data_IF_848442204021
#
_entry.id   IF_848442204021
#
_cell.length_a   1.000
_cell.length_b   1.000
_cell.length_c   1.000
_cell.angle_alpha   90.00
_cell.angle_beta   90.00
_cell.angle_gamma   90.00
#
_symmetry.space_group_name_H-M   'P 1'
#
loop_
_entity.id
_entity.type
_entity.pdbx_description
1 polymer ?
#
# COMPACT_ATOMS: atom_id res chain seq x y z
N UNK A 1 -13.16 2.47 -45.04
CA UNK A 1 -13.05 1.52 -44.23
C UNK A 1 -11.83 0.94 -43.31
N UNK A 2 -11.99 1.69 -42.26
CA UNK A 2 -11.08 1.31 -41.29
C UNK A 2 -10.71 0.20 -40.46
N UNK A 3 -9.23 -0.70 -40.89
CA UNK A 3 -9.12 -1.66 -40.08
C UNK A 3 -9.24 -1.31 -38.79
N UNK A 4 -9.59 -1.85 -37.32
CA UNK A 4 -9.00 -1.95 -36.41
C UNK A 4 -8.39 -2.86 -35.80
N UNK A 5 -7.41 -2.73 -35.15
CA UNK A 5 -6.21 -4.12 -34.85
C UNK A 5 -6.49 -3.86 -33.20
N UNK A 6 -7.84 -4.30 -32.83
CA UNK A 6 -7.65 -5.02 -31.42
C UNK A 6 -6.27 -6.05 -31.32
N UNK A 7 -5.47 -5.83 -30.00
CA UNK A 7 -4.65 -6.59 -29.59
C UNK A 7 -5.59 -7.48 -28.18
N UNK A 8 -6.16 -8.67 -28.53
CA UNK A 8 -6.34 -9.51 -27.46
C UNK A 8 -5.01 -9.76 -27.01
N UNK A 9 -4.83 -10.16 -25.41
CA UNK A 9 -4.16 -10.73 -24.59
C UNK A 9 -5.18 -11.94 -24.34
N UNK A 10 -3.91 -12.93 -25.00
CA UNK A 10 -4.12 -14.39 -24.58
C UNK A 10 -3.76 -14.66 -22.57
N UNK A 11 -4.38 -14.37 -22.11
CA UNK A 11 -4.34 -14.81 -20.98
C UNK A 11 -4.03 -16.27 -21.00
N UNK A 12 -2.83 -17.50 -20.59
CA UNK A 12 -3.22 -18.58 -20.58
C UNK A 12 -3.74 -18.74 -18.90
N UNK A 13 -4.52 -19.40 -18.72
CA UNK A 13 -4.94 -20.38 -17.39
C UNK A 13 -3.96 -21.10 -17.01
N UNK A 14 -2.90 -20.61 -16.39
CA UNK A 14 -2.07 -21.38 -15.04
C UNK A 14 -2.88 -21.76 -14.36
N UNK A 15 -2.43 -22.93 -13.45
CA UNK A 15 -3.57 -23.57 -12.24
C UNK A 15 -3.04 -22.78 -11.27
N UNK A 16 -4.02 -22.11 -10.41
CA UNK A 16 -4.30 -20.94 -9.44
C UNK A 16 -2.82 -21.98 -8.78
N UNK A 17 -1.46 -21.29 -8.75
CA UNK A 17 -0.69 -21.44 -7.56
C UNK A 17 -0.86 -20.98 -5.88
N UNK A 18 -0.68 -21.97 -5.25
CA UNK A 18 -0.57 -21.85 -3.90
C UNK A 18 -0.99 -20.43 -3.34
N UNK A 19 -1.75 -20.08 -2.90
CA UNK A 19 -1.85 -19.07 -2.42
C UNK A 19 -0.92 -17.94 -1.62
N UNK A 20 -0.22 -17.00 -1.83
CA UNK A 20 0.35 -16.50 -0.83
C UNK A 20 -0.21 -16.20 0.26
N UNK A 21 0.29 -16.16 1.54
CA UNK A 21 0.19 -16.32 2.84
C UNK A 21 1.16 -15.07 3.96
N UNK A 22 0.54 -14.53 4.21
CA UNK A 22 1.11 -13.49 5.40
C UNK A 22 0.73 -14.60 6.63
N UNK A 23 1.73 -14.78 7.72
CA UNK A 23 1.61 -15.06 9.39
C UNK A 23 2.01 -13.94 10.00
N UNK A 24 0.32 -13.60 10.81
CA UNK A 24 0.78 -12.32 12.10
C UNK A 24 1.39 -13.44 13.10
N UNK A 25 2.21 -12.45 13.13
CA UNK A 25 3.75 -13.40 14.36
C UNK A 25 3.13 -12.55 15.84
N UNK A 26 2.91 -11.21 16.00
CA UNK A 26 2.40 -10.38 17.20
C UNK A 26 1.38 -9.45 16.74
N UNK A 27 0.45 -9.58 17.28
CA UNK A 27 -1.00 -9.12 17.07
C UNK A 27 -0.89 -8.50 18.17
N UNK A 28 -0.99 -7.41 18.69
CA UNK A 28 -1.34 -6.24 19.73
C UNK A 28 -2.58 -5.22 19.62
N UNK A 29 -3.80 -5.91 20.25
CA UNK A 29 -4.61 -4.29 19.71
C UNK A 29 -4.64 -3.68 18.01
N UNK A 30 -4.76 -5.42 17.93
CA UNK A 30 -4.94 -5.36 15.94
C UNK A 30 -6.22 -6.20 15.69
N UNK A 31 -6.85 -5.45 14.66
CA UNK A 31 -7.52 -5.73 14.04
C UNK A 31 -7.99 -5.96 12.32
N UNK A 32 -8.63 -7.52 12.32
CA UNK A 32 -9.56 -7.25 10.33
C UNK A 32 -10.34 -6.32 10.18
N UNK A 33 -9.72 -4.85 9.64
CA UNK A 33 -11.00 -3.59 9.55
C UNK A 33 -11.49 -3.93 7.82
N UNK A 34 -12.88 -4.47 7.71
CA UNK A 34 -12.80 -5.06 6.49
C UNK A 34 -13.15 -3.89 5.21
N UNK A 35 -12.92 -2.41 5.56
CA UNK A 35 -13.15 -1.39 4.80
C UNK A 35 -12.95 0.08 5.12
N UNK A 36 -12.94 1.22 4.54
CA UNK A 36 -12.20 2.25 5.19
C UNK A 36 -13.87 2.86 6.34
N UNK A 37 -15.20 2.28 5.38
CA UNK A 37 -16.33 2.97 6.48
C UNK A 37 -16.39 2.47 8.06
N UNK A 38 -15.73 1.27 8.19
CA UNK A 38 -15.91 0.79 9.80
C UNK A 38 -14.28 1.11 10.76
N UNK A 39 -13.81 2.06 9.96
CA UNK A 39 -11.51 2.31 10.65
C UNK A 39 -12.55 3.79 11.05
N UNK A 40 -11.92 4.15 11.96
CA UNK A 40 -12.24 5.08 12.84
C UNK A 40 -11.02 6.40 12.27
N UNK A 41 -10.17 6.14 11.46
CA UNK A 41 -9.09 6.90 10.52
C UNK A 41 -9.43 6.14 9.19
N UNK A 42 -10.82 6.58 8.52
CA UNK A 42 -11.31 6.20 7.19
C UNK A 42 -9.79 6.48 6.15
N UNK A 43 -9.60 7.67 5.80
CA UNK A 43 -8.22 8.28 4.95
C UNK A 43 -7.06 6.95 5.33
N UNK A 44 -6.23 7.19 6.17
CA UNK A 44 -5.02 6.41 6.82
C UNK A 44 -5.59 4.91 6.55
N UNK A 45 -6.95 4.57 6.44
CA UNK A 45 -7.27 3.42 5.87
C UNK A 45 -7.25 2.92 4.42
N UNK A 46 -7.64 4.03 3.43
CA UNK A 46 -7.82 3.98 2.36
C UNK A 46 -6.37 4.63 1.87
N UNK A 47 -5.71 4.98 1.96
CA UNK A 47 -4.66 5.39 1.93
C UNK A 47 -3.27 4.07 1.77
N UNK A 48 -3.39 3.55 2.73
CA UNK A 48 -2.52 2.18 3.25
C UNK A 48 -2.84 1.51 1.99
N UNK A 49 -4.12 1.24 1.71
CA UNK A 49 -4.47 0.19 0.55
C UNK A 49 -4.30 1.10 -1.11
N UNK A 50 -4.40 2.05 -1.16
CA UNK A 50 -4.02 2.47 -2.50
C UNK A 50 -2.64 2.42 -2.63
N UNK A 51 -1.99 2.70 -1.62
CA UNK A 51 0.04 2.47 -1.39
C UNK A 51 -0.01 1.16 -2.14
N UNK A 52 -1.16 -0.04 -1.92
CA UNK A 52 -0.65 -0.86 -1.90
C UNK A 52 -0.76 -1.65 -3.57
N UNK A 53 -1.48 -0.12 -4.10
CA UNK A 53 -2.82 -0.60 -5.39
C UNK A 53 -3.47 -1.35 -5.25
N UNK A 54 -4.17 -1.64 -3.71
CA UNK A 54 -5.86 -2.35 -3.62
C UNK A 54 -6.84 -1.28 -4.23
N UNK A 55 -7.91 -1.75 -4.41
CA UNK A 55 -8.96 -0.57 -4.49
C UNK A 55 -8.91 0.21 -3.13
N UNK A 56 -9.76 0.83 -2.99
CA UNK A 56 -9.53 2.15 -1.89
C UNK A 56 -10.20 1.55 -0.57
N UNK A 57 -11.39 0.53 -0.86
CA UNK A 57 -12.62 0.16 -0.12
C UNK A 57 -11.94 -1.63 0.41
N UNK A 58 -10.77 -1.84 -0.35
CA UNK A 58 -9.92 -3.22 0.23
C UNK A 58 -10.06 -3.58 1.71
N UNK A 59 -9.82 -4.71 2.48
CA UNK A 59 -9.75 -4.63 4.00
C UNK A 59 -8.18 -4.54 4.15
N UNK A 60 -7.95 -3.73 5.66
CA UNK A 60 -6.61 -4.17 6.02
C UNK A 60 -6.71 -4.05 7.54
N UNK A 61 -5.48 -4.31 8.03
CA UNK A 61 -5.04 -4.71 9.68
C UNK A 61 -4.61 -2.95 10.22
N UNK A 62 -6.29 -2.94 11.06
CA UNK A 62 -5.97 -1.96 11.91
C UNK A 62 -5.28 -1.66 13.01
N UNK A 63 -4.45 -1.21 13.72
CA UNK A 63 -3.98 -0.99 15.00
C UNK A 63 -4.36 0.11 16.31
N UNK A 64 -4.56 -0.23 17.32
CA UNK A 64 -5.15 0.38 18.47
C UNK A 64 -3.95 0.97 19.80
N UNK A 65 -2.74 1.23 19.03
CA UNK A 65 -1.20 1.03 19.63
C UNK A 65 -0.68 -0.41 19.96
N UNK A 66 0.37 -0.81 20.58
CA UNK A 66 1.34 -1.64 20.13
C UNK A 66 1.86 -2.45 19.36
N UNK A 67 1.90 -3.69 19.23
CA UNK A 67 2.72 -3.80 18.09
C UNK A 67 2.14 -4.93 16.92
N UNK A 68 2.57 -4.94 16.08
CA UNK A 68 1.96 -5.88 15.01
C UNK A 68 3.19 -6.30 14.38
N UNK A 69 3.66 -8.08 14.70
CA UNK A 69 4.47 -8.41 13.47
C UNK A 69 3.98 -9.50 12.79
N UNK A 70 4.06 -9.32 11.06
CA UNK A 70 3.23 -10.33 10.03
C UNK A 70 5.53 -10.94 9.34
N UNK A 71 5.10 -11.87 9.17
CA UNK A 71 6.01 -12.87 8.40
C UNK A 71 5.41 -13.11 6.82
N UNK A 72 5.97 -12.99 5.70
CA UNK A 72 5.86 -13.61 4.95
C UNK A 72 5.95 -14.57 4.14
N UNK A 73 6.05 -15.59 3.25
CA UNK A 73 6.42 -16.50 2.75
C UNK A 73 6.81 -16.35 1.19
N UNK A 74 6.73 -14.95 0.50
CA UNK A 74 6.95 -14.65 -0.44
C UNK A 74 7.27 -13.00 -0.60
N UNK A 75 7.97 -12.16 -1.55
CA UNK A 75 8.02 -10.90 -1.16
C UNK A 75 6.57 -9.94 -1.48
N UNK A 76 6.49 -9.33 -1.05
CA UNK A 76 4.54 -8.53 -0.89
C UNK A 76 4.93 -7.38 -0.81
N UNK A 77 4.37 -6.58 -1.76
CA UNK A 77 4.32 -4.87 -1.83
C UNK A 77 3.13 -4.97 -0.25
N UNK A 78 3.65 -4.27 0.72
CA UNK A 78 3.17 -3.52 1.97
C UNK A 78 3.31 -1.93 2.39
N UNK A 79 1.99 -1.41 2.76
CA UNK A 79 2.10 0.25 2.96
C UNK A 79 1.62 0.32 4.67
N UNK A 80 1.56 0.88 5.56
CA UNK A 80 1.58 1.51 7.03
C UNK A 80 1.28 3.16 6.82
N UNK A 81 0.52 3.49 7.47
CA UNK A 81 -0.02 4.79 7.34
C UNK A 81 -0.55 4.69 8.71
N UNK A 82 -0.91 6.46 9.38
CA UNK A 82 -1.12 6.62 10.54
C UNK A 82 0.23 6.70 11.25
N UNK A 83 0.18 7.23 13.23
CA UNK A 83 1.24 7.00 14.02
C UNK A 83 1.80 5.76 14.64
N UNK A 84 2.98 5.59 13.77
CA UNK A 84 3.57 4.22 14.11
C UNK A 84 5.22 4.68 13.36
N UNK A 85 6.03 3.59 14.04
CA UNK A 85 7.51 3.26 13.41
C UNK A 85 7.59 1.87 13.36
N UNK A 86 7.85 1.89 11.39
CA UNK A 86 7.85 1.01 10.68
C UNK A 86 9.20 0.33 10.38
N UNK A 87 9.65 -1.33 11.01
CA UNK A 87 10.95 -1.96 10.27
C UNK A 87 10.59 -2.79 9.16
N UNK A 88 10.99 -3.14 8.00
CA UNK A 88 10.86 -3.62 6.91
C UNK A 88 12.13 -4.67 7.13
N UNK A 89 12.44 -6.02 7.34
CA UNK A 89 13.40 -6.99 7.08
C UNK A 89 14.79 -6.47 7.87
N UNK A 90 14.30 -6.10 9.05
CA UNK A 90 14.84 -5.66 10.20
C UNK A 90 15.48 -4.29 9.87
N UNK A 91 14.95 -3.22 8.87
CA UNK A 91 15.73 -1.57 8.92
C UNK A 91 14.72 -0.74 8.72
N UNK A 92 14.95 0.38 9.63
CA UNK A 92 13.98 1.33 9.81
C UNK A 92 13.54 1.62 8.37
N UNK A 93 11.71 1.38 8.05
CA UNK A 93 11.77 2.79 7.12
C UNK A 93 10.40 3.29 7.68
N UNK A 94 10.10 4.18 6.32
CA UNK A 94 8.64 5.16 6.16
C UNK A 94 7.16 4.48 6.34
N UNK A 95 6.57 5.21 6.85
CA UNK A 95 5.35 5.34 7.19
C UNK A 95 4.71 6.53 5.75
N UNK A 96 3.90 6.17 5.22
CA UNK A 96 2.60 6.83 4.40
C UNK A 96 3.51 6.36 2.75
N UNK A 97 4.18 5.66 2.97
CA UNK A 97 5.05 5.38 1.75
C UNK A 97 4.83 3.34 1.18
N UNK A 98 4.55 2.55 0.14
CA UNK A 98 5.12 1.76 -0.47
C UNK A 98 6.39 1.11 0.08
N UNK A 99 6.36 -0.03 0.92
CA UNK A 99 7.04 -0.89 1.14
C UNK A 99 7.34 -2.34 0.66
N UNK A 100 8.60 -2.51 0.38
CA UNK A 100 8.75 -3.99 -0.24
C UNK A 100 9.16 -4.38 0.90
N UNK A 101 8.63 -5.78 1.08
CA UNK A 101 8.94 -6.66 2.29
C UNK A 101 9.36 -7.87 1.82
N UNK A 102 10.30 -8.16 2.12
CA UNK A 102 10.95 -9.79 1.68
C UNK A 102 10.39 -10.84 2.14
N UNK A 103 10.68 -10.75 3.70
CA UNK A 103 10.44 -11.63 4.95
C UNK A 103 9.72 -11.13 6.46
N UNK A 104 9.84 -10.06 6.74
CA UNK A 104 9.16 -9.69 7.63
C UNK A 104 9.08 -8.29 7.79
N UNK A 105 7.51 -7.65 8.08
CA UNK A 105 7.36 -6.25 8.53
C UNK A 105 6.77 -6.24 10.28
N UNK A 106 7.61 -5.09 11.15
CA UNK A 106 7.16 -5.15 12.34
C UNK A 106 6.51 -3.55 11.69
N UNK A 107 5.64 -3.12 12.94
CA UNK A 107 5.21 -1.74 13.21
C UNK A 107 4.54 -1.52 14.53
N UNK A 108 5.45 -0.89 15.54
CA UNK A 108 4.83 -0.21 16.34
C UNK A 108 3.79 1.13 16.58
N UNK A 109 2.68 0.79 16.98
CA UNK A 109 1.88 1.44 16.58
C UNK A 109 1.73 2.66 18.18
N UNK A 110 1.76 3.94 18.18
CA UNK A 110 2.33 4.95 19.50
C UNK A 110 0.48 5.22 19.66
N UNK A 111 -0.83 5.21 18.46
CA UNK A 111 -1.43 5.57 18.55
C UNK A 111 -2.64 4.57 17.88
N UNK A 112 -3.09 5.54 16.30
CA UNK A 112 -3.48 4.50 15.45
C UNK A 112 -2.71 4.41 13.85
N UNK A 113 -2.39 3.30 13.78
CA UNK A 113 -1.95 2.48 12.04
C UNK A 113 -3.05 1.98 11.57
N UNK A 114 -2.72 1.54 10.06
CA UNK A 114 -3.00 0.85 9.15
C UNK A 114 -2.01 -0.23 8.32
N UNK A 115 -2.03 -1.34 8.34
CA UNK A 115 -1.30 -1.55 7.67
C UNK A 115 -2.13 -2.35 6.16
N UNK A 116 -1.37 -2.39 5.13
CA UNK A 116 -2.16 -2.58 4.19
C UNK A 116 -1.13 -3.92 3.28
N UNK A 117 -1.81 -4.96 2.44
CA UNK A 117 -0.58 -6.00 2.03
C UNK A 117 -1.02 -5.82 0.56
N UNK A 118 -0.42 -5.91 -0.66
CA UNK A 118 -0.77 -5.85 -1.66
C UNK A 118 -1.46 -7.13 -1.95
N UNK A 119 -3.01 -6.91 -2.48
CA UNK A 119 -3.90 -8.56 -2.52
C UNK A 119 -4.44 -8.81 -1.47
N UNK A 120 -4.28 -8.11 -0.50
CA UNK A 120 -4.68 -8.69 0.71
C UNK A 120 -6.63 -9.29 0.99
N UNK A 121 -6.78 -10.50 1.15
CA UNK A 121 -8.24 -11.29 1.18
C UNK A 121 -8.33 -10.93 2.96
N UNK A 122 -9.64 -10.62 3.14
CA UNK A 122 -9.87 -10.84 4.68
C UNK A 122 -11.52 -11.17 4.32
N UNK A 123 -12.01 -12.38 4.21
CA UNK A 123 -13.35 -12.61 4.47
C UNK A 123 -14.30 -12.28 5.92
N UNK A 124 -14.02 -10.76 5.88
CA UNK A 124 -14.43 -10.62 7.03
C UNK A 124 -15.59 -9.31 7.07
N UNK A 125 -16.88 -9.18 7.38
CA UNK A 125 -17.99 -8.13 7.32
C UNK A 125 -18.07 -7.10 7.84
N UNK A 126 -17.18 -7.38 9.73
CA UNK A 126 -16.95 -6.56 10.34
C UNK A 126 -15.47 -6.41 11.02
N UNK A 127 -15.29 -5.47 12.00
CA UNK A 127 -14.26 -5.40 12.51
C UNK A 127 -14.06 -6.78 13.50
N UNK A 128 -12.81 -7.52 13.32
CA UNK A 128 -12.51 -8.60 14.30
C UNK A 128 -11.64 -8.59 14.81
N UNK A 129 -10.81 -8.41 15.81
CA UNK A 129 -10.07 -8.96 16.46
C UNK A 129 -8.67 -10.02 15.93
N UNK A 130 -7.69 -9.36 15.85
CA UNK A 130 -6.71 -10.44 15.04
C UNK A 130 -5.83 -11.28 16.17
N UNK A 131 -5.67 -12.54 15.86
CA UNK A 131 -4.78 -12.97 17.18
C UNK A 131 -3.32 -13.62 16.75
N UNK A 132 -2.50 -13.63 17.21
CA UNK A 132 -0.45 -14.33 17.13
C UNK A 132 -1.32 -15.65 16.57
N UNK A 133 -0.52 -16.07 15.72
CA UNK A 133 -0.51 -17.13 14.43
C UNK A 133 -1.98 -17.13 13.37
N UNK A 134 -2.70 -16.22 13.43
CA UNK A 134 -3.61 -16.08 12.06
C UNK A 134 -2.76 -16.01 11.12
N UNK A 135 -2.89 -16.68 10.19
CA UNK A 135 -2.86 -16.64 8.27
C UNK A 135 -3.76 -16.15 7.44
N UNK A 136 -3.53 -14.72 6.79
CA UNK A 136 -3.91 -14.32 6.13
C UNK A 136 -3.56 -14.57 4.55
N UNK A 137 -4.38 -14.68 3.58
CA UNK A 137 -4.44 -14.66 2.38
C UNK A 137 -4.04 -13.49 1.87
N UNK A 138 -3.40 -13.60 0.47
CA UNK A 138 -2.69 -13.04 0.03
C UNK A 138 -2.80 -13.03 -1.27
N UNK A 139 -3.77 -12.74 -2.66
CA UNK A 139 -3.71 -13.07 -4.10
C UNK A 139 -2.64 -12.60 -5.08
N UNK A 140 -2.33 -13.26 -5.77
CA UNK A 140 -0.97 -12.74 -6.47
C UNK A 140 -2.00 -11.63 -7.56
N UNK A 141 -1.37 -10.20 -7.45
CA UNK A 141 -1.68 -9.11 -8.30
C UNK A 141 -1.29 -8.49 -9.30
N UNK A 142 -0.08 -9.35 -9.69
CA UNK A 142 1.13 -8.45 -10.44
C UNK A 142 1.88 -7.56 -9.94
N UNK A 143 1.48 -6.81 -8.98
CA UNK A 143 2.16 -5.94 -8.23
C UNK A 143 2.69 -6.72 -7.11
N UNK A 144 3.79 -7.62 -6.77
CA UNK A 144 4.62 -7.97 -6.13
C UNK A 144 5.46 -7.75 -6.69
N UNK A 145 5.77 -7.37 -8.10
CA UNK A 145 6.96 -7.23 -8.35
C UNK A 145 7.23 -6.00 -8.93
N UNK A 146 7.01 -5.23 -7.79
CA UNK A 146 6.76 -3.53 -8.53
C UNK A 146 8.57 -2.97 -8.57
N UNK A 147 8.85 -2.20 -9.73
CA UNK A 147 10.48 -1.99 -9.69
C UNK A 147 10.82 -0.93 -8.62
N UNK A 148 12.01 -0.98 -8.44
CA UNK A 148 12.21 -0.03 -7.52
C UNK A 148 12.04 1.79 -7.75
N UNK A 149 11.99 2.10 -8.97
CA UNK A 149 11.47 3.74 -9.06
C UNK A 149 9.71 3.91 -8.85
N UNK A 150 9.15 2.53 -9.51
CA UNK A 150 7.79 2.24 -8.45
C UNK A 150 7.62 2.74 -7.29
N UNK A 151 8.38 1.55 -6.35
CA UNK A 151 8.64 1.72 -5.40
C UNK A 151 8.48 3.49 -4.44
N UNK A 152 9.40 3.83 -5.53
CA UNK A 152 10.27 5.17 -4.80
C UNK A 152 9.04 6.13 -5.12
N UNK A 153 7.95 6.09 -5.98
CA UNK A 153 6.79 6.77 -6.33
C UNK A 153 5.55 6.91 -5.34
N UNK A 154 5.35 5.46 -5.08
CA UNK A 154 4.44 4.96 -4.29
C UNK A 154 4.91 5.96 -2.81
N UNK A 155 4.08 7.18 -2.59
CA UNK A 155 4.45 7.69 -1.41
C UNK A 155 3.12 8.70 -1.04
N UNK A 156 2.93 9.08 -0.25
CA UNK A 156 1.88 10.18 -0.05
C UNK A 156 2.53 11.32 0.20
N UNK A 157 2.26 12.58 -0.75
CA UNK A 157 3.01 13.74 -0.33
C UNK A 157 2.37 14.54 0.79
N UNK A 158 3.45 15.83 1.57
CA UNK A 158 2.69 16.31 2.59
C UNK A 158 1.53 16.68 2.53
N UNK A 159 1.55 17.51 0.90
CA UNK A 159 -0.08 18.02 1.22
C UNK A 159 -1.38 17.38 1.24
N UNK A 160 -0.47 16.01 1.02
CA UNK A 160 -2.17 14.74 0.67
C UNK A 160 -2.04 14.00 1.99
N UNK A 161 -1.28 14.52 3.35
CA UNK A 161 -1.63 13.58 4.84
C UNK A 161 -2.72 13.77 5.37
N UNK A 162 -3.35 14.59 5.13
CA UNK A 162 -4.20 15.06 6.08
C UNK A 162 -5.91 15.38 5.25
N UNK A 163 -7.02 14.77 5.42
CA UNK A 163 -8.46 14.67 5.04
C UNK A 163 -9.31 16.29 4.92
N UNK A 164 -8.52 16.92 5.63
CA UNK A 164 -9.68 18.05 5.74
C UNK A 164 -10.79 18.13 5.63
N UNK A 165 -11.33 16.78 6.61
CA UNK A 165 -12.90 16.40 7.16
C UNK A 165 -13.36 15.75 5.58
N UNK A 166 -13.12 15.54 4.56
CA UNK A 166 -13.35 14.95 3.73
C UNK A 166 -12.44 13.95 3.39
N UNK A 167 -12.79 12.50 4.04
CA UNK A 167 -11.71 11.34 3.65
C UNK A 167 -11.84 10.79 2.32
N UNK A 168 -13.37 10.94 1.93
CA UNK A 168 -13.58 10.21 0.27
C UNK A 168 -13.11 11.17 -0.52
N UNK A 169 -13.25 12.56 -0.53
CA UNK A 169 -12.46 13.39 -1.48
C UNK A 169 -11.02 13.30 -1.36
N UNK A 170 -10.46 13.66 -0.51
CA UNK A 170 -8.98 12.97 0.18
C UNK A 170 -8.28 11.81 -0.45
N UNK A 171 -9.01 10.84 -0.38
CA UNK A 171 -8.90 9.60 -1.03
C UNK A 171 -8.73 9.35 -2.62
N UNK A 172 -9.98 9.98 -3.20
CA UNK A 172 -9.79 10.13 -4.35
C UNK A 172 -8.39 11.39 -5.32
N UNK A 173 -8.13 12.30 -4.34
CA UNK A 173 -7.23 12.91 -4.63
C UNK A 173 -5.92 12.44 -4.42
N UNK A 174 -5.74 11.85 -3.78
CA UNK A 174 -4.07 10.66 -3.32
C UNK A 174 -4.45 9.71 -4.62
N UNK A 175 -5.19 9.00 -4.96
CA UNK A 175 -5.72 7.68 -5.72
C UNK A 175 -5.68 8.71 -7.09
N UNK A 176 -6.02 9.66 -7.90
CA UNK A 176 -5.77 10.43 -8.78
C UNK A 176 -4.25 11.02 -9.08
N UNK A 177 -3.80 11.38 -7.87
CA UNK A 177 -2.40 11.48 -7.68
C UNK A 177 -1.68 10.50 -8.34
N UNK A 178 -1.74 9.42 -7.48
CA UNK A 178 -0.70 8.01 -7.76
C UNK A 178 -1.08 7.49 -9.32
N UNK A 179 -1.98 7.68 -10.00
CA UNK A 179 -2.54 6.68 -11.22
C UNK A 179 -1.51 7.76 -12.22
N UNK A 180 -1.56 9.13 -11.78
CA UNK A 180 -0.53 10.32 -12.48
C UNK A 180 0.48 10.00 -12.42
N UNK A 181 1.38 9.55 -11.40
CA UNK A 181 3.00 9.30 -10.97
C UNK A 181 3.04 7.86 -12.00
N UNK A 182 2.23 7.24 -11.54
CA UNK A 182 2.67 5.50 -11.87
C UNK A 182 2.49 5.90 -13.67
N UNK A 183 2.01 6.75 -14.47
CA UNK A 183 1.92 6.88 -15.77
C UNK A 183 3.03 7.52 -16.26
N UNK A 184 3.91 8.57 -15.53
CA UNK A 184 5.03 9.47 -15.96
C UNK A 184 6.00 8.39 -15.44
N UNK A 185 5.87 7.49 -14.40
CA UNK A 185 7.10 6.73 -14.23
C UNK A 185 7.25 5.98 -15.07
N UNK A 186 6.01 5.27 -15.51
CA UNK A 186 5.65 4.03 -16.35
C UNK A 186 6.39 4.76 -18.03
N UNK A 187 6.67 5.73 -18.07
CA UNK A 187 6.56 6.93 -19.59
C UNK A 187 8.36 6.79 -19.34
N UNK A 188 8.93 6.49 -17.95
CA UNK A 188 10.58 7.15 -18.35
C UNK A 188 10.67 7.93 -17.00
N UNK A 189 9.81 9.21 -16.69
CA UNK A 189 10.16 9.47 -15.69
C UNK A 189 11.24 9.22 -14.78
N UNK A 190 12.27 10.44 -14.90
CA UNK A 190 13.10 10.50 -13.58
C UNK A 190 12.98 10.72 -12.12
N UNK A 191 13.15 10.58 -11.00
CA UNK A 191 13.10 11.01 -9.90
C UNK A 191 14.89 12.27 -9.47
N UNK A 192 14.42 13.42 -9.58
CA UNK A 192 15.32 14.11 -9.46
C UNK A 192 14.75 15.33 -8.15
N UNK A 193 16.34 15.48 -7.93
CA UNK A 193 16.38 16.47 -6.20
C UNK A 193 16.39 18.12 -6.64
N UNK A 194 15.54 18.79 -6.48
CA UNK A 194 15.77 20.24 -6.69
C UNK A 194 15.95 20.90 -5.28
N UNK A 195 16.83 21.80 -5.27
CA UNK A 195 17.18 22.72 -4.01
C UNK A 195 16.43 24.24 -4.57
N UNK A 196 15.40 24.61 -4.34
CA UNK A 196 15.11 26.15 -4.47
C UNK A 196 15.16 26.68 -3.09
N UNK A 197 15.61 28.06 -3.22
CA UNK A 197 15.95 28.93 -1.48
C UNK A 197 16.52 28.26 -0.44
N UNK A 198 17.63 26.92 -0.34
CA UNK A 198 18.02 26.33 0.38
C UNK A 198 16.93 25.32 1.13
N UNK A 199 15.76 25.49 0.24
CA UNK A 199 14.70 24.33 0.34
C UNK A 199 14.85 23.01 -0.63
N UNK A 200 14.92 21.58 -0.12
CA UNK A 200 14.70 20.30 -1.14
C UNK A 200 13.52 20.12 -1.41
N UNK A 201 13.89 19.97 -2.75
CA UNK A 201 11.98 19.72 -3.03
C UNK A 201 12.45 17.56 -4.31
N UNK A 202 11.44 16.62 -4.00
CA UNK A 202 11.68 15.79 -5.01
C UNK A 202 10.54 16.16 -6.31
N UNK A 203 11.17 15.92 -7.21
CA UNK A 203 10.29 15.93 -8.57
C UNK A 203 10.24 15.04 -9.76
N UNK A 204 9.54 14.66 -10.50
CA UNK A 204 9.31 13.51 -11.37
C UNK A 204 9.38 14.02 -12.47
N UNK A 205 10.53 14.21 -13.42
CA UNK A 205 11.05 14.90 -14.28
C UNK A 205 11.23 13.44 -15.88
N UNK A 206 9.89 14.09 -16.80
CA UNK A 206 9.72 13.17 -18.01
C UNK A 206 9.86 14.31 -18.98
N UNK A 207 11.18 14.35 -20.00
CA UNK A 207 11.35 14.93 -20.99
C UNK A 207 10.45 13.90 -21.98
N UNK A 208 10.27 15.27 -22.54
CA UNK A 208 9.07 15.60 -23.68
C UNK A 208 9.92 15.71 -25.07
N UNK A 209 9.92 14.72 -25.92
CA UNK A 209 10.41 15.07 -27.53
C UNK A 209 9.15 16.11 -27.99
#
# INVERSE_FOLDING_TARGET
>A
MGCSTTLKYHVGCLPPQPGMTIVVRIAEKAYASPNPSTSLDRYAHAAANLLCLNPLMSPAIELRGGELLIETSHPVLAAVTGAATVTVDGRKACTWAALRVERSLSVFAEGRAYVSVGGLRMPVERKVPLGTGATLSVEQNGHNGVSSRFLAALKVPPSLLSDNGDWLQAAHRLQRYLEILLDVVQRGAELVRVNIDGVEYEAWVLEVD
#
